data_IF_046564945638
#
_entry.id   IF_046564945638
#
_cell.length_a   1.000
_cell.length_b   1.000
_cell.length_c   1.000
_cell.angle_alpha   90.00
_cell.angle_beta   90.00
_cell.angle_gamma   90.00
#
_symmetry.space_group_name_H-M   'P 1'
#
loop_
_entity.id
_entity.type
_entity.pdbx_description
1 polymer ?
#
# COMPACT_ATOMS: atom_id res chain seq x y z
N UNK A 1 -4.18 -24.39 -13.28
CA UNK A 1 -2.73 -23.73 -13.06
C UNK A 1 -1.45 -23.91 -11.81
N UNK A 2 -0.91 -24.10 -11.91
CA UNK A 2 -0.15 -24.74 -10.28
C UNK A 2 0.14 -22.88 -9.82
N UNK A 3 -0.11 -22.69 -8.68
CA UNK A 3 0.66 -21.44 -7.95
C UNK A 3 1.58 -20.66 -8.57
N UNK A 4 2.90 -21.54 -8.32
CA UNK A 4 4.38 -20.74 -9.10
C UNK A 4 3.96 -20.20 -10.63
N UNK A 5 3.19 -20.74 -11.34
CA UNK A 5 3.23 -20.91 -12.90
C UNK A 5 2.43 -19.54 -12.82
N UNK A 6 1.14 -19.50 -12.08
CA UNK A 6 0.20 -18.58 -12.18
C UNK A 6 0.63 -17.35 -11.78
N UNK A 7 1.75 -17.00 -10.99
CA UNK A 7 2.97 -16.14 -10.31
C UNK A 7 3.52 -15.51 -11.43
N UNK A 8 4.09 -16.32 -12.11
CA UNK A 8 5.07 -16.52 -13.22
C UNK A 8 4.05 -15.62 -14.55
N UNK A 9 2.91 -16.06 -14.94
CA UNK A 9 2.22 -15.40 -15.66
C UNK A 9 1.72 -14.07 -15.55
N UNK A 10 1.48 -14.02 -14.19
CA UNK A 10 0.94 -12.78 -13.75
C UNK A 10 1.87 -11.75 -13.83
N UNK A 11 3.10 -12.49 -13.64
CA UNK A 11 4.38 -11.27 -14.03
C UNK A 11 4.57 -10.83 -12.62
N UNK A 12 4.65 -11.83 -11.33
CA UNK A 12 4.76 -11.24 -10.03
C UNK A 12 6.45 -11.38 -9.61
N UNK A 13 6.78 -12.71 -10.25
CA UNK A 13 8.07 -12.88 -9.97
C UNK A 13 9.29 -11.99 -10.41
N UNK A 14 10.18 -11.83 -9.40
CA UNK A 14 11.28 -10.81 -10.26
C UNK A 14 12.91 -11.47 -9.59
N UNK A 15 13.11 -12.22 -8.43
CA UNK A 15 14.24 -12.79 -8.30
C UNK A 15 14.10 -14.23 -7.48
N UNK A 16 14.72 -15.04 -7.82
CA UNK A 16 14.09 -16.51 -6.95
C UNK A 16 15.88 -16.85 -6.35
N UNK A 17 15.88 -17.49 -5.61
CA UNK A 17 17.24 -18.20 -5.04
C UNK A 17 17.70 -19.50 -5.60
N UNK A 18 16.38 -20.63 -5.81
CA UNK A 18 16.25 -21.82 -6.56
C UNK A 18 15.20 -21.80 -7.02
N UNK A 19 14.53 -21.66 -8.62
CA UNK A 19 13.82 -22.06 -8.98
C UNK A 19 12.95 -23.24 -8.86
N UNK A 20 13.75 -24.26 -8.81
CA UNK A 20 13.27 -26.20 -9.01
C UNK A 20 12.77 -25.96 -7.65
N UNK A 21 13.44 -25.64 -6.49
CA UNK A 21 12.73 -25.70 -5.25
C UNK A 21 11.59 -25.36 -4.73
N UNK A 22 11.94 -23.81 -5.04
CA UNK A 22 10.94 -22.99 -4.62
C UNK A 22 9.70 -22.97 -5.14
N UNK A 23 9.56 -23.65 -6.76
CA UNK A 23 8.14 -24.14 -7.28
C UNK A 23 7.86 -25.42 -6.79
N UNK A 24 8.55 -26.60 -6.37
CA UNK A 24 8.33 -28.11 -5.43
C UNK A 24 7.52 -26.98 -4.13
N UNK A 25 8.40 -26.35 -3.56
CA UNK A 25 7.57 -26.20 -2.03
C UNK A 25 6.03 -25.09 -2.42
N UNK A 26 6.09 -24.27 -3.22
CA UNK A 26 5.01 -23.26 -3.23
C UNK A 26 3.72 -24.39 -4.11
N UNK A 27 3.91 -25.29 -4.89
CA UNK A 27 2.92 -25.65 -5.82
C UNK A 27 2.52 -26.73 -5.03
N UNK A 28 3.18 -27.58 -3.90
CA UNK A 28 2.83 -28.67 -2.88
C UNK A 28 1.94 -28.11 -1.78
N UNK A 29 2.22 -26.83 -1.27
CA UNK A 29 1.83 -26.19 -0.28
C UNK A 29 2.42 -26.36 1.37
N UNK A 30 4.21 -26.54 0.58
CA UNK A 30 5.07 -26.80 1.86
C UNK A 30 5.71 -25.58 2.48
N UNK A 31 5.48 -24.31 2.00
CA UNK A 31 6.00 -23.14 2.07
C UNK A 31 5.84 -22.88 3.20
N UNK A 32 6.33 -22.60 4.40
CA UNK A 32 6.20 -21.55 5.18
C UNK A 32 7.09 -20.70 5.01
N UNK A 33 6.27 -19.17 5.11
CA UNK A 33 6.71 -17.93 4.24
C UNK A 33 6.96 -16.96 5.10
N UNK A 34 7.49 -15.74 5.05
CA UNK A 34 7.04 -14.73 5.77
C UNK A 34 7.48 -13.42 4.73
N UNK A 35 6.60 -12.42 4.90
CA UNK A 35 6.93 -11.18 4.45
C UNK A 35 7.38 -10.10 5.77
N UNK A 36 8.27 -9.53 5.84
CA UNK A 36 8.05 -7.94 7.02
C UNK A 36 7.31 -6.87 6.40
N UNK A 37 6.79 -6.44 7.65
CA UNK A 37 6.06 -5.09 7.36
C UNK A 37 6.72 -3.61 8.84
N UNK A 38 7.71 -3.04 8.05
CA UNK A 38 7.83 -1.79 9.43
C UNK A 38 6.75 -1.36 9.65
N UNK A 39 6.62 -1.00 10.57
CA UNK A 39 4.93 -0.11 11.43
C UNK A 39 5.29 1.31 11.30
N UNK A 40 5.21 1.97 10.08
CA UNK A 40 5.72 3.07 9.70
C UNK A 40 4.86 4.40 10.01
N UNK A 41 3.38 3.86 9.80
CA UNK A 41 2.28 4.53 9.89
C UNK A 41 1.47 4.00 10.80
N UNK A 42 0.09 3.80 10.79
CA UNK A 42 -0.88 3.41 10.92
C UNK A 42 -2.22 2.92 10.66
N UNK A 43 -1.62 2.78 9.23
CA UNK A 43 -2.38 2.18 8.36
C UNK A 43 -1.15 1.42 7.01
N UNK A 44 -1.98 0.27 6.43
CA UNK A 44 -1.03 -0.36 5.31
C UNK A 44 -1.56 0.61 4.39
N UNK A 45 -1.01 0.40 2.98
CA UNK A 45 -1.25 1.54 2.08
C UNK A 45 -0.98 0.70 1.09
N UNK A 46 -1.64 1.19 -0.74
CA UNK A 46 -1.05 0.69 -1.53
C UNK A 46 0.20 0.11 -2.26
N UNK A 47 1.24 0.06 -1.39
CA UNK A 47 2.40 0.31 -1.65
C UNK A 47 2.85 -1.15 -1.45
N UNK A 48 2.06 -1.69 0.19
CA UNK A 48 1.74 -3.12 1.00
C UNK A 48 1.19 -3.99 0.17
N UNK A 49 -0.14 -3.66 -0.96
CA UNK A 49 -1.54 -4.28 -1.50
C UNK A 49 -0.40 -5.74 -1.94
N UNK A 50 0.72 -5.41 -3.10
CA UNK A 50 0.80 -6.80 -3.70
C UNK A 50 1.39 -7.64 -3.20
N UNK A 51 2.30 -7.55 -1.62
CA UNK A 51 2.73 -8.41 -1.12
C UNK A 51 1.28 -9.02 0.07
N UNK A 52 0.68 -8.04 0.16
CA UNK A 52 -0.79 -8.53 0.89
C UNK A 52 -1.21 -9.77 -0.21
N UNK A 53 -1.65 -9.25 -1.60
CA UNK A 53 -2.19 -9.98 -2.44
C UNK A 53 -1.37 -10.94 -2.89
N UNK A 54 -0.06 -11.79 -2.99
CA UNK A 54 0.43 -12.37 -2.67
C UNK A 54 0.84 -13.47 -1.72
N UNK A 55 0.61 -12.99 -0.12
CA UNK A 55 -0.20 -13.73 0.53
C UNK A 55 -1.11 -14.40 1.10
N UNK A 56 -2.18 -14.18 0.40
CA UNK A 56 -3.67 -14.36 -0.06
C UNK A 56 -3.40 -15.48 -0.66
N UNK A 57 -3.07 -15.28 -2.23
CA UNK A 57 -3.03 -16.38 -3.12
C UNK A 57 -2.18 -17.59 -2.69
N UNK A 58 -0.82 -17.60 -2.14
CA UNK A 58 -0.08 -18.57 -1.65
C UNK A 58 -1.02 -19.01 -0.58
N UNK A 59 -1.28 -18.77 0.23
CA UNK A 59 -2.41 -19.35 1.40
C UNK A 59 -3.77 -20.32 0.54
N UNK A 60 -4.17 -19.40 -0.74
CA UNK A 60 -5.14 -20.09 -1.32
C UNK A 60 -4.98 -20.96 -1.89
N UNK A 61 -3.07 -21.36 -1.86
CA UNK A 61 -2.90 -22.56 -2.72
C UNK A 61 -2.06 -23.40 -1.57
N UNK A 62 -2.72 -23.42 -0.14
CA UNK A 62 -2.21 -23.93 0.72
C UNK A 62 -1.03 -24.18 1.36
N UNK A 63 -0.55 -22.99 1.24
CA UNK A 63 1.06 -22.53 1.83
C UNK A 63 0.76 -21.79 3.59
N UNK A 64 1.49 -21.48 3.91
CA UNK A 64 1.71 -20.75 5.76
C UNK A 64 1.95 -19.46 5.26
N UNK A 65 1.27 -18.56 5.19
CA UNK A 65 2.24 -17.15 5.51
C UNK A 65 2.49 -16.76 7.41
N UNK A 66 3.51 -16.25 6.82
CA UNK A 66 3.45 -15.34 8.49
C UNK A 66 3.91 -13.73 7.94
N UNK A 67 2.80 -13.08 8.76
CA UNK A 67 3.24 -11.35 8.54
C UNK A 67 3.98 -11.20 9.37
N UNK A 68 5.40 -11.17 9.29
CA UNK A 68 6.27 -10.13 10.35
C UNK A 68 5.94 -8.52 10.90
N UNK A 69 5.52 -8.46 11.67
CA UNK A 69 5.78 -6.70 12.14
C UNK A 69 7.00 -6.62 12.76
N UNK A 70 7.71 -5.42 12.32
CA UNK A 70 9.00 -4.80 12.33
C UNK A 70 8.83 -3.99 13.55
N UNK A 71 8.21 -4.26 14.75
CA UNK A 71 7.95 -3.65 15.74
C UNK A 71 9.78 -3.58 16.44
N UNK A 72 10.09 -4.39 16.20
CA UNK A 72 11.91 -4.26 17.03
C UNK A 72 12.48 -3.72 15.66
N UNK A 73 12.54 -4.07 14.51
CA UNK A 73 13.16 -3.32 13.44
C UNK A 73 12.65 -2.01 12.93
N UNK A 74 11.55 -1.47 13.57
CA UNK A 74 10.67 -0.14 13.79
C UNK A 74 11.63 0.85 14.34
N UNK A 75 12.74 0.19 15.41
CA UNK A 75 13.18 1.58 16.09
C UNK A 75 14.26 1.98 15.20
N UNK A 76 14.93 1.04 14.02
CA UNK A 76 16.45 1.45 13.22
C UNK A 76 15.64 1.51 11.89
N UNK A 77 14.44 1.53 11.47
CA UNK A 77 14.33 1.74 10.11
C UNK A 77 15.38 1.27 9.09
N UNK A 78 14.91 0.52 8.00
CA UNK A 78 15.10 0.01 6.70
C UNK A 78 16.01 0.74 5.98
N UNK A 79 16.90 0.70 4.93
CA UNK A 79 17.36 1.62 4.50
C UNK A 79 17.51 1.30 2.99
N UNK A 80 16.66 0.53 2.58
CA UNK A 80 16.35 -0.16 1.45
C UNK A 80 15.82 0.85 0.43
N UNK A 81 16.20 1.27 -0.97
CA UNK A 81 15.50 1.75 -1.50
C UNK A 81 15.07 3.23 -1.17
N UNK A 82 15.79 3.58 -0.14
CA UNK A 82 15.58 5.19 0.26
C UNK A 82 17.25 6.37 0.15
N UNK A 83 16.78 7.33 0.26
CA UNK A 83 18.24 8.24 0.27
C UNK A 83 18.40 8.98 1.48
N UNK A 84 17.23 8.74 2.06
CA UNK A 84 17.41 9.63 3.78
C UNK A 84 16.78 8.69 5.03
N UNK A 85 17.69 9.04 5.99
CA UNK A 85 17.04 8.04 7.01
C UNK A 85 15.74 8.46 7.85
N UNK A 86 15.43 7.39 8.34
CA UNK A 86 14.21 7.44 8.43
C UNK A 86 13.98 8.36 9.95
N UNK A 87 12.56 9.00 10.91
CA UNK A 87 12.58 9.56 11.39
C UNK A 87 12.13 8.50 13.01
N UNK A 88 12.77 8.80 13.88
CA UNK A 88 12.68 7.37 14.94
C UNK A 88 10.95 7.64 15.56
N UNK A 89 10.58 6.63 15.77
CA UNK A 89 8.88 6.42 16.51
C UNK A 89 9.27 6.07 17.81
N UNK A 90 8.39 6.51 18.41
CA UNK A 90 8.68 5.75 19.85
C UNK A 90 7.71 4.47 19.94
N UNK A 91 8.31 3.77 21.01
CA UNK A 91 7.50 2.33 21.45
C UNK A 91 5.90 2.23 21.31
N UNK A 92 5.42 3.38 21.72
CA UNK A 92 3.72 3.48 22.33
C UNK A 92 3.62 3.69 20.46
N UNK A 93 3.82 4.44 19.17
CA UNK A 93 3.66 4.72 18.58
C UNK A 93 3.56 3.52 17.55
N UNK A 94 5.13 2.90 17.99
CA UNK A 94 5.00 1.42 16.90
C UNK A 94 3.78 0.30 17.51
N UNK A 95 3.92 -0.07 19.05
CA UNK A 95 3.07 -0.53 19.15
C UNK A 95 1.32 -0.58 18.27
N UNK A 96 0.82 0.71 18.89
CA UNK A 96 -0.39 1.06 18.11
C UNK A 96 -0.39 1.59 16.47
N UNK A 97 0.70 1.08 15.68
CA UNK A 97 0.83 1.06 14.66
C UNK A 97 0.41 -0.63 14.30
N UNK A 98 1.66 -1.67 14.61
CA UNK A 98 1.11 -3.01 14.90
C UNK A 98 -0.12 -3.17 14.89
N UNK A 99 -0.87 -3.00 15.68
CA UNK A 99 -2.50 -3.07 16.53
C UNK A 99 -3.26 -3.07 14.86
N UNK A 100 -3.16 -1.62 14.64
CA UNK A 100 -3.67 -0.96 13.28
C UNK A 100 -3.14 -1.89 11.94
N UNK A 101 -2.19 -2.46 11.61
CA UNK A 101 -1.53 -3.59 10.57
C UNK A 101 -2.52 -4.93 10.99
N UNK A 102 -2.44 -5.42 12.19
CA UNK A 102 -3.39 -6.55 12.37
C UNK A 102 -4.94 -6.80 11.99
N UNK A 103 -5.48 -5.92 12.55
CA UNK A 103 -6.84 -5.81 11.94
C UNK A 103 -7.17 -5.48 10.47
N UNK A 104 -5.90 -5.00 9.74
CA UNK A 104 -5.99 -4.82 7.88
C UNK A 104 -5.97 -5.93 7.48
N UNK A 105 -5.00 -6.88 8.05
CA UNK A 105 -4.19 -7.88 7.29
C UNK A 105 -5.11 -9.04 7.68
N UNK A 106 -5.77 -9.10 8.43
CA UNK A 106 -7.33 -9.73 8.95
C UNK A 106 -7.84 -10.09 7.64
N UNK A 107 -7.98 -8.63 6.79
CA UNK A 107 -8.93 -8.60 5.66
C UNK A 107 -8.48 -9.45 4.83
N UNK A 108 -7.45 -9.81 4.35
CA UNK A 108 -6.96 -10.32 2.91
C UNK A 108 -6.31 -11.78 3.70
N UNK A 109 -5.83 -12.74 4.66
CA UNK A 109 -5.54 -13.83 5.03
C UNK A 109 -5.74 -14.09 5.95
N UNK A 110 -6.28 -15.23 6.20
CA UNK A 110 -6.84 -16.51 7.32
C UNK A 110 -6.07 -16.25 8.50
N UNK A 111 -6.09 -15.90 9.73
CA UNK A 111 -5.01 -16.37 11.02
C UNK A 111 -5.44 -17.68 11.55
N UNK A 112 -4.67 -18.07 12.75
CA UNK A 112 -5.16 -19.15 12.82
C UNK A 112 -4.72 -20.19 13.07
N UNK A 113 -4.65 -21.15 13.77
CA UNK A 113 -3.96 -22.65 14.05
C UNK A 113 -4.20 -23.11 12.98
N UNK A 114 -2.70 -23.91 12.54
CA UNK A 114 -2.66 -24.43 10.48
C UNK A 114 -2.39 -23.00 9.40
N UNK A 115 -3.46 -22.20 9.69
CA UNK A 115 -3.63 -21.05 8.92
C UNK A 115 -2.31 -19.96 8.86
N UNK A 116 -2.57 -18.78 8.63
CA UNK A 116 -1.45 -17.73 8.83
C UNK A 116 -0.88 -17.41 10.47
N UNK A 117 0.39 -17.03 10.55
CA UNK A 117 0.76 -16.34 11.80
C UNK A 117 1.15 -15.09 11.49
N UNK A 118 0.94 -14.58 13.06
CA UNK A 118 1.06 -12.99 12.56
C UNK A 118 2.47 -12.81 14.13
N UNK A 119 3.61 -12.58 13.99
CA UNK A 119 4.55 -12.54 14.55
C UNK A 119 5.07 -10.73 14.59
N UNK A 120 5.75 -10.72 16.14
CA UNK A 120 6.51 -9.17 16.52
C UNK A 120 7.56 -9.66 16.61
N UNK A 121 8.86 -9.13 15.53
CA UNK A 121 9.86 -9.20 15.87
C UNK A 121 11.18 -8.72 16.86
N UNK A 122 10.09 -7.47 17.40
CA UNK A 122 10.19 -7.44 19.06
C UNK A 122 10.83 -7.93 19.96
N UNK A 123 9.55 -9.36 20.19
CA UNK A 123 9.44 -10.38 20.88
C UNK A 123 10.87 -11.15 21.24
N UNK A 124 11.81 -10.97 20.38
CA UNK A 124 13.36 -11.43 20.32
C UNK A 124 14.72 -10.76 20.17
N UNK A 125 14.22 -9.68 19.02
CA UNK A 125 14.93 -8.54 18.92
C UNK A 125 15.47 -7.61 20.08
N UNK A 126 15.18 -7.33 20.92
CA UNK A 126 14.78 -6.41 22.22
C UNK A 126 15.51 -6.72 23.17
N UNK A 127 15.48 -8.44 22.77
CA UNK A 127 16.22 -9.16 24.17
C UNK A 127 17.29 -9.68 23.85
N UNK A 128 17.29 -9.72 22.87
CA UNK A 128 19.31 -9.96 22.14
C UNK A 128 20.16 -9.39 22.65
N UNK A 129 21.11 -10.13 23.68
CA UNK A 129 22.54 -9.49 24.39
C UNK A 129 23.22 -8.97 22.84
N UNK A 130 23.87 -7.53 23.05
CA UNK A 130 24.32 -7.30 21.95
C UNK A 130 26.01 -8.00 21.62
N UNK A 131 26.53 -8.36 22.87
CA UNK A 131 27.71 -8.70 22.52
C UNK A 131 27.70 -10.60 21.75
N UNK A 132 26.71 -10.95 22.53
CA UNK A 132 26.01 -12.80 21.68
C UNK A 132 25.82 -12.46 20.27
N UNK A 133 25.17 -11.52 20.25
CA UNK A 133 24.50 -11.17 18.47
C UNK A 133 25.71 -10.87 17.96
N UNK A 134 26.80 -10.48 18.07
CA UNK A 134 27.67 -9.98 17.32
C UNK A 134 28.36 -11.14 16.92
N UNK A 135 29.01 -11.88 18.37
CA UNK A 135 29.78 -13.21 17.98
C UNK A 135 29.15 -14.22 17.32
N UNK A 136 27.68 -14.52 17.61
CA UNK A 136 27.07 -15.75 16.86
C UNK A 136 26.53 -15.16 15.74
N UNK A 137 26.03 -14.20 15.13
CA UNK A 137 25.47 -13.40 14.35
C UNK A 137 26.19 -12.74 13.23
N UNK A 138 26.86 -12.01 14.11
CA UNK A 138 28.00 -10.63 13.24
C UNK A 138 29.37 -11.51 12.22
N UNK A 139 29.73 -12.75 13.12
CA UNK A 139 30.97 -13.55 12.38
C UNK A 139 30.37 -14.19 11.49
N UNK A 140 29.22 -14.44 10.83
CA UNK A 140 28.65 -14.62 9.73
C UNK A 140 28.36 -13.87 8.33
N UNK A 141 28.46 -12.36 9.04
CA UNK A 141 28.55 -11.27 7.90
C UNK A 141 30.04 -11.01 7.26
N UNK A 142 30.01 -10.40 6.17
CA UNK A 142 31.70 -9.75 5.98
C UNK A 142 31.36 -8.39 5.58
N UNK A 143 31.78 -7.34 6.11
CA UNK A 143 31.56 -6.18 5.93
C UNK A 143 31.71 -5.69 4.79
N UNK A 144 32.49 -6.10 3.77
CA UNK A 144 33.14 -5.58 2.56
C UNK A 144 31.76 -6.29 1.80
N UNK A 145 31.30 -7.28 1.72
CA UNK A 145 30.45 -7.97 1.43
C UNK A 145 28.96 -7.03 1.11
N UNK A 146 29.07 -6.72 2.68
CA UNK A 146 27.74 -5.58 2.81
C UNK A 146 27.46 -4.72 2.58
N UNK A 147 28.90 -3.92 2.26
CA UNK A 147 28.66 -2.57 1.48
C UNK A 147 28.71 -2.40 -0.19
N UNK A 148 29.14 -3.87 -0.81
CA UNK A 148 28.58 -4.15 -1.79
C UNK A 148 26.75 -4.23 -2.40
N UNK A 149 26.57 -4.77 -1.21
CA UNK A 149 24.96 -4.71 -1.60
C UNK A 149 24.09 -3.07 -1.89
N UNK A 150 23.54 -3.47 -2.56
CA UNK A 150 22.32 -2.08 -3.35
C UNK A 150 21.72 -1.79 -2.37
N UNK A 151 21.38 -2.01 -1.24
CA UNK A 151 20.48 -1.97 -0.35
C UNK A 151 21.53 -0.49 0.30
N UNK A 152 22.73 -0.41 0.08
CA UNK A 152 23.70 0.39 0.86
C UNK A 152 24.27 1.33 0.02
N UNK A 153 24.20 1.03 -1.44
CA UNK A 153 25.21 1.80 -2.13
C UNK A 153 24.56 3.30 -2.40
N UNK A 154 22.92 3.49 -2.52
CA UNK A 154 22.95 4.95 -2.58
C UNK A 154 22.82 5.64 -1.28
N UNK A 155 22.59 4.97 0.23
CA UNK A 155 22.95 5.57 1.62
C UNK A 155 24.43 5.79 1.29
N UNK A 156 25.62 5.04 1.17
CA UNK A 156 26.23 5.32 1.62
C UNK A 156 26.83 6.76 0.43
N UNK A 157 26.75 7.39 -0.64
CA UNK A 157 26.80 8.79 -1.24
C UNK A 157 26.00 9.45 0.23
N UNK A 158 25.18 9.86 0.65
CA UNK A 158 25.01 10.63 1.98
C UNK A 158 25.37 10.25 3.01
N UNK A 159 25.72 9.45 3.73
CA UNK A 159 26.35 8.54 4.59
C UNK A 159 25.66 7.67 5.48
N UNK A 160 25.71 6.62 5.48
CA UNK A 160 25.03 5.59 5.70
C UNK A 160 25.64 5.63 7.41
N UNK A 161 24.52 5.40 8.03
CA UNK A 161 24.97 5.60 9.71
C UNK A 161 25.00 3.93 10.09
N UNK A 162 25.96 3.77 11.54
CA UNK A 162 26.13 2.39 11.58
C UNK A 162 24.94 1.74 11.93
N UNK A 163 23.52 2.61 12.70
CA UNK A 163 22.48 1.68 12.96
C UNK A 163 21.65 0.91 11.54
N UNK A 164 21.86 2.09 10.55
CA UNK A 164 21.12 1.66 9.00
C UNK A 164 21.94 0.60 8.61
N UNK A 165 23.44 0.08 9.06
CA UNK A 165 24.46 -0.76 8.43
C UNK A 165 23.81 -2.11 9.41
N UNK A 166 23.14 -2.17 10.24
CA UNK A 166 23.00 -3.50 11.26
C UNK A 166 21.78 -3.64 10.83
N UNK A 167 20.86 -2.82 9.67
CA UNK A 167 19.81 -3.63 9.59
C UNK A 167 19.40 -5.06 8.96
N UNK A 168 20.30 -5.00 7.91
CA UNK A 168 20.65 -6.43 7.35
C UNK A 168 20.66 -7.52 8.32
N UNK A 169 21.45 -7.24 9.07
CA UNK A 169 21.78 -8.95 10.20
C UNK A 169 20.05 -9.00 10.49
N UNK A 170 19.79 -7.63 11.47
CA UNK A 170 18.47 -7.87 12.02
C UNK A 170 17.58 -8.28 11.35
N UNK A 171 17.35 -7.86 10.24
CA UNK A 171 16.26 -8.85 9.13
C UNK A 171 17.14 -10.53 9.39
N UNK A 172 17.89 -10.47 8.75
CA UNK A 172 18.76 -12.10 8.44
C UNK A 172 19.03 -13.00 9.85
N UNK A 173 18.28 -12.28 11.21
CA UNK A 173 18.18 -13.30 12.37
C UNK A 173 16.63 -13.32 12.50
N UNK A 174 15.69 -12.61 12.07
CA UNK A 174 14.52 -12.83 11.86
C UNK A 174 14.09 -13.99 11.30
N UNK A 175 14.78 -14.22 10.11
CA UNK A 175 14.61 -15.09 9.02
C UNK A 175 15.12 -16.29 9.74
N UNK A 176 16.02 -16.74 10.65
CA UNK A 176 16.74 -17.62 11.40
C UNK A 176 16.09 -17.92 12.45
N UNK A 177 15.76 -17.23 13.25
CA UNK A 177 14.66 -17.13 14.59
C UNK A 177 13.77 -18.10 14.33
N UNK A 178 13.04 -17.49 13.20
CA UNK A 178 11.28 -18.21 12.75
C UNK A 178 11.76 -19.54 11.88
N UNK A 179 12.57 -19.55 11.26
CA UNK A 179 13.36 -20.96 10.48
C UNK A 179 13.32 -22.39 11.57
N UNK A 180 14.22 -21.54 12.39
CA UNK A 180 14.15 -22.88 14.03
C UNK A 180 12.84 -22.74 14.93
N UNK A 181 12.38 -21.67 15.04
CA UNK A 181 10.90 -21.40 16.04
C UNK A 181 9.88 -22.27 15.35
N UNK A 182 9.76 -21.69 14.23
CA UNK A 182 8.16 -21.94 13.45
C UNK A 182 7.97 -22.78 12.14
N UNK A 183 9.27 -23.05 11.69
CA UNK A 183 9.39 -23.80 10.42
C UNK A 183 9.45 -22.74 9.35
N UNK A 184 10.02 -21.71 9.21
CA UNK A 184 9.55 -21.07 8.47
C UNK A 184 11.34 -21.12 7.07
N UNK A 185 10.82 -21.59 5.98
CA UNK A 185 11.65 -22.08 5.40
C UNK A 185 11.77 -20.88 3.63
N UNK A 186 10.96 -20.13 3.61
CA UNK A 186 10.86 -19.28 2.55
C UNK A 186 10.57 -17.23 3.34
N UNK A 187 11.48 -16.59 2.33
CA UNK A 187 11.23 -15.06 2.35
C UNK A 187 10.53 -14.74 1.46
N UNK A 188 9.89 -13.95 1.12
CA UNK A 188 9.04 -13.04 0.16
C UNK A 188 9.38 -11.42 0.91
N UNK A 189 9.42 -10.65 -0.67
CA UNK A 189 9.35 -9.52 -0.20
C UNK A 189 9.69 -8.53 -1.81
N UNK A 190 9.68 -7.13 -1.90
CA UNK A 190 9.73 -6.59 -2.83
C UNK A 190 10.85 -6.71 -3.34
N UNK A 191 11.81 -6.52 -4.58
CA UNK A 191 13.01 -6.54 -5.80
C UNK A 191 14.33 -5.80 -4.35
N UNK A 192 13.59 -4.27 -4.23
CA UNK A 192 14.57 -3.57 -3.31
C UNK A 192 15.01 -4.55 -1.97
N UNK A 193 14.53 -5.63 -1.48
CA UNK A 193 14.80 -6.32 -0.40
C UNK A 193 15.83 -7.19 -0.64
N UNK A 194 16.17 -7.86 -1.55
CA UNK A 194 16.76 -8.57 -2.11
C UNK A 194 18.39 -9.34 -1.59
N UNK A 195 18.91 -8.32 -1.06
CA UNK A 195 20.38 -8.04 -0.41
C UNK A 195 19.92 -8.50 1.19
N UNK A 196 18.90 -7.92 1.82
CA UNK A 196 18.62 -8.14 2.81
C UNK A 196 18.37 -10.22 2.86
N UNK A 197 17.16 -10.12 2.29
CA UNK A 197 16.99 -11.90 1.93
C UNK A 197 18.26 -12.78 1.85
N UNK A 198 19.23 -12.41 1.02
CA UNK A 198 20.10 -13.01 0.82
C UNK A 198 20.81 -13.22 1.82
N UNK A 199 21.04 -12.22 2.96
CA UNK A 199 21.74 -12.51 4.36
C UNK A 199 21.08 -13.40 5.67
N UNK A 200 19.88 -13.49 5.32
CA UNK A 200 18.87 -14.19 6.49
C UNK A 200 19.02 -15.79 5.07
N UNK A 201 19.31 -15.93 3.81
CA UNK A 201 19.22 -17.53 3.64
C UNK A 201 20.62 -18.00 3.66
N UNK A 202 21.81 -17.35 3.67
CA UNK A 202 23.21 -17.44 3.75
C UNK A 202 23.42 -17.70 5.03
N UNK A 203 22.88 -16.91 6.28
CA UNK A 203 23.02 -17.14 7.67
C UNK A 203 22.51 -18.46 8.40
N UNK A 204 21.04 -19.19 7.92
CA UNK A 204 20.89 -20.46 7.88
C UNK A 204 21.41 -21.52 7.64
N UNK A 205 22.41 -21.09 6.26
CA UNK A 205 23.18 -22.27 5.71
C UNK A 205 24.40 -22.02 6.89
N UNK A 206 24.94 -21.19 6.80
CA UNK A 206 26.67 -21.21 8.27
C UNK A 206 25.81 -21.95 9.37
N UNK A 207 25.04 -20.91 9.49
CA UNK A 207 24.68 -21.44 11.17
C UNK A 207 24.11 -23.07 11.02
N UNK A 208 23.24 -23.79 10.44
CA UNK A 208 22.43 -24.87 10.27
C UNK A 208 22.67 -25.53 9.60
N UNK A 209 23.44 -25.48 8.58
CA UNK A 209 24.09 -26.75 7.24
C UNK A 209 22.59 -26.70 6.68
N UNK A 210 21.41 -25.81 6.36
CA UNK A 210 20.27 -26.22 6.24
C UNK A 210 19.75 -25.12 4.79
N UNK A 211 18.91 -25.41 4.01
CA UNK A 211 18.77 -24.47 3.33
C UNK A 211 17.25 -23.82 3.06
N UNK A 212 17.40 -22.50 3.19
CA UNK A 212 16.13 -21.69 2.69
C UNK A 212 16.09 -20.92 1.70
N UNK A 213 14.94 -20.70 1.26
CA UNK A 213 14.85 -19.73 0.10
C UNK A 213 14.43 -18.23 -0.12
N UNK A 214 14.55 -17.47 -1.15
CA UNK A 214 13.56 -16.33 -1.15
C UNK A 214 13.45 -16.03 -2.02
N UNK A 215 12.25 -15.27 -2.47
CA UNK A 215 11.41 -14.52 -3.89
C UNK A 215 11.50 -13.33 -4.09
N UNK A 216 12.14 -12.55 -4.63
CA UNK A 216 11.16 -11.24 -4.43
C UNK A 216 10.09 -10.86 -5.58
N UNK A 217 9.20 -9.86 -5.43
CA UNK A 217 8.13 -9.87 -6.20
C UNK A 217 8.63 -8.47 -7.05
N UNK A 218 7.94 -8.46 -8.08
CA UNK A 218 7.99 -7.00 -8.88
C UNK A 218 7.36 -6.07 -8.49
N UNK A 219 7.98 -4.55 -8.12
CA UNK A 219 7.67 -3.32 -7.09
C UNK A 219 6.33 -2.88 -8.79
N UNK A 220 5.45 -2.39 -7.93
CA UNK A 220 3.98 -1.64 -9.04
C UNK A 220 4.39 -0.54 -9.01
N UNK A 221 5.25 -0.72 -10.47
CA UNK A 221 5.70 0.78 -10.98
C UNK A 221 4.03 1.49 -12.28
N UNK A 222 4.34 2.67 -12.44
CA UNK A 222 3.24 3.09 -13.38
C UNK A 222 4.24 3.27 -14.74
N UNK A 223 3.66 3.41 -15.61
CA UNK A 223 4.42 3.52 -17.62
C UNK A 223 5.60 4.82 -16.93
N UNK A 224 5.41 5.66 -15.86
CA UNK A 224 6.85 6.88 -16.18
C UNK A 224 7.65 6.16 -14.81
N UNK A 225 7.95 4.87 -14.94
CA UNK A 225 8.85 4.17 -13.75
C UNK A 225 8.48 5.03 -12.40
N UNK A 226 7.37 5.21 -12.04
CA UNK A 226 6.78 6.02 -10.68
C UNK A 226 6.39 4.95 -9.37
N UNK A 227 6.52 4.55 -8.51
CA UNK A 227 5.79 3.60 -7.62
C UNK A 227 4.64 4.07 -7.53
N UNK A 228 4.03 3.28 -7.59
CA UNK A 228 1.97 3.29 -7.75
C UNK A 228 1.95 3.41 -6.12
N UNK A 229 0.77 3.73 -5.85
CA UNK A 229 0.25 3.79 -4.31
C UNK A 229 0.15 5.56 -3.29
N UNK A 230 1.14 6.18 -4.11
CA UNK A 230 1.57 7.68 -3.71
C UNK A 230 0.41 8.75 -5.27
N UNK A 231 -0.48 9.35 -4.69
CA UNK A 231 -0.75 10.95 -5.08
C UNK A 231 0.18 12.42 -4.77
N UNK A 232 -0.24 13.62 -5.38
CA UNK A 232 0.01 14.41 -4.90
C UNK A 232 -0.12 14.93 -3.23
N UNK A 233 -1.32 14.45 -2.98
CA UNK A 233 -2.52 14.57 -1.61
C UNK A 233 -1.58 13.55 -0.56
N UNK A 234 -0.02 12.20 -0.77
CA UNK A 234 -0.05 11.67 -0.01
C UNK A 234 0.08 10.57 -0.23
N UNK A 235 0.23 9.32 0.73
CA UNK A 235 -0.30 7.55 -0.22
C UNK A 235 -1.97 7.32 0.22
N UNK A 236 -2.34 6.40 -0.76
CA UNK A 236 -3.73 5.62 -1.06
C UNK A 236 -3.28 4.55 0.36
N UNK A 237 -4.21 5.06 1.27
CA UNK A 237 -4.49 4.18 2.46
C UNK A 237 -5.46 2.81 2.49
N UNK A 238 -5.16 1.73 3.26
CA UNK A 238 -5.98 0.87 3.25
C UNK A 238 -6.96 1.13 4.23
N UNK A 239 -6.94 2.12 5.06
CA UNK A 239 -8.02 2.29 5.93
C UNK A 239 -8.60 3.10 5.32
N UNK A 240 -10.10 3.11 5.64
CA UNK A 240 -11.24 3.65 5.21
C UNK A 240 -11.45 5.59 5.59
N UNK A 241 -10.86 5.37 7.09
CA UNK A 241 -11.21 6.98 7.51
C UNK A 241 -9.59 7.55 6.98
N UNK A 242 -8.46 6.93 6.26
CA UNK A 242 -7.49 8.01 5.20
C UNK A 242 -8.33 8.19 4.16
N UNK A 243 -8.16 6.92 3.35
CA UNK A 243 -8.75 6.82 2.21
C UNK A 243 -10.51 6.33 1.88
N UNK A 244 -11.38 7.37 1.42
CA UNK A 244 -12.43 6.55 1.90
C UNK A 244 -12.62 5.32 0.41
N UNK A 245 -13.35 4.46 0.67
CA UNK A 245 -13.86 3.38 -0.44
C UNK A 245 -13.63 4.22 -1.66
N UNK A 246 -14.92 5.38 -1.70
CA UNK A 246 -14.58 6.25 -3.22
C UNK A 246 -13.74 6.62 -3.93
N UNK A 247 -12.69 6.96 -2.50
CA UNK A 247 -11.28 7.89 -3.57
C UNK A 247 -10.29 6.81 -3.43
N UNK A 248 -10.59 5.98 -3.15
CA UNK A 248 -9.50 4.52 -3.10
C UNK A 248 -10.73 3.88 -4.79
N UNK A 249 -12.08 3.50 -4.89
CA UNK A 249 -12.07 3.12 -6.32
C UNK A 249 -11.54 4.11 -7.87
N UNK A 250 -11.80 5.71 -6.82
CA UNK A 250 -11.42 6.48 -8.08
C UNK A 250 -9.86 6.41 -8.20
N UNK A 251 -9.06 6.33 -7.07
CA UNK A 251 -7.42 6.22 -7.65
C UNK A 251 -7.59 5.01 -8.56
N UNK A 252 -7.64 4.11 -8.26
CA UNK A 252 -7.93 3.13 -9.76
C UNK A 252 -8.29 2.87 -10.93
N UNK A 253 -9.68 3.87 -10.87
CA UNK A 253 -10.86 4.10 -12.02
C UNK A 253 -9.89 5.03 -12.87
N UNK A 254 -9.01 5.81 -12.56
CA UNK A 254 -7.97 7.11 -12.89
C UNK A 254 -6.71 6.59 -13.33
N UNK A 255 -6.62 5.55 -13.52
CA UNK A 255 -5.01 4.63 -13.38
C UNK A 255 -4.67 4.52 -14.96
N UNK A 256 -3.87 4.87 -15.51
CA UNK A 256 -3.11 5.08 -16.95
C UNK A 256 -3.76 3.91 -17.86
N UNK A 257 -4.16 4.51 -19.21
CA UNK A 257 -4.57 3.65 -20.21
C UNK A 257 -3.18 2.12 -20.56
N UNK A 258 -2.07 2.73 -20.29
CA UNK A 258 -0.67 2.21 -20.60
C UNK A 258 -0.55 1.23 -19.30
N UNK A 259 -1.01 1.57 -18.18
CA UNK A 259 -1.03 0.15 -16.37
C UNK A 259 -1.86 -0.24 -16.50
N UNK A 260 -3.38 -0.08 -17.12
CA UNK A 260 -4.64 -0.75 -16.20
C UNK A 260 -4.68 -1.96 -16.54
N UNK A 261 -4.40 -2.91 -17.78
CA UNK A 261 -4.28 -4.43 -17.99
C UNK A 261 -2.98 -4.88 -16.69
N UNK A 262 -1.73 -4.50 -16.89
CA UNK A 262 -1.24 -4.71 -15.76
C UNK A 262 -1.25 -4.52 -14.41
N UNK A 263 -1.76 -3.65 -14.09
CA UNK A 263 -2.63 -3.32 -12.55
C UNK A 263 -3.53 -4.87 -12.62
N UNK A 264 -4.21 -5.18 -13.48
CA UNK A 264 -5.25 -5.81 -13.59
C UNK A 264 -5.10 -7.35 -13.25
N UNK A 265 -3.63 -7.44 -14.15
CA UNK A 265 -3.04 -8.81 -14.01
C UNK A 265 -2.41 -9.27 -12.27
N UNK A 266 -1.54 -8.10 -12.15
CA UNK A 266 -0.61 -8.36 -10.87
C UNK A 266 -1.79 -8.24 -9.83
N UNK A 267 -2.69 -7.44 -9.35
CA UNK A 267 -3.31 -7.13 -8.36
C UNK A 267 -5.01 -7.96 -8.07
N UNK A 268 -5.65 -8.31 -9.17
CA UNK A 268 -6.99 -8.72 -9.26
C UNK A 268 -6.84 -10.14 -9.24
N UNK A 269 -7.85 -11.14 -8.42
CA UNK A 269 -7.78 -12.80 -8.28
C UNK A 269 -8.81 -13.21 -9.53
N UNK A 270 -9.21 -12.32 -10.78
CA UNK A 270 -9.61 -12.73 -11.85
C UNK A 270 -8.87 -13.78 -12.75
N UNK A 271 -9.50 -15.25 -13.28
CA UNK A 271 -8.89 -15.83 -13.93
C UNK A 271 -7.99 -15.38 -15.04
N UNK A 272 -6.81 -15.83 -15.26
CA UNK A 272 -5.48 -15.77 -16.01
C UNK A 272 -6.64 -15.50 -17.83
N UNK A 273 -7.32 -16.58 -17.92
CA UNK A 273 -8.22 -16.56 -19.40
C UNK A 273 -9.05 -15.21 -19.93
N UNK A 274 -9.79 -14.93 -18.57
CA UNK A 274 -10.18 -13.45 -18.53
C UNK A 274 -9.22 -12.53 -18.74
N UNK A 275 -8.44 -12.28 -18.45
CA UNK A 275 -7.29 -11.24 -18.50
C UNK A 275 -6.94 -11.43 -19.56
N UNK A 276 -6.26 -12.33 -20.23
CA UNK A 276 -5.96 -12.76 -21.50
C UNK A 276 -6.74 -12.18 -22.79
N UNK A 277 -7.89 -12.38 -22.49
CA UNK A 277 -8.67 -12.11 -23.57
C UNK A 277 -9.19 -10.07 -23.39
N UNK A 278 -9.30 -9.37 -22.34
CA UNK A 278 -8.18 -7.81 -22.21
C UNK A 278 -7.26 -7.38 -22.98
N UNK A 279 -6.43 -8.34 -22.75
CA UNK A 279 -4.71 -7.55 -23.60
C UNK A 279 -4.94 -7.20 -24.65
N UNK A 280 -6.48 -7.53 -25.26
CA UNK A 280 -6.44 -7.20 -26.57
C UNK A 280 -7.29 -5.64 -26.57
N UNK A 281 -7.83 -5.87 -25.15
CA UNK A 281 -8.44 -4.11 -25.25
C UNK A 281 -7.93 -3.03 -25.83
N UNK A 282 -8.45 -2.08 -26.60
CA UNK A 282 -8.05 -0.74 -27.01
C UNK A 282 -8.81 0.51 -26.70
N UNK A 283 -9.03 1.68 -26.30
CA UNK A 283 -9.53 2.86 -26.66
C UNK A 283 -10.81 2.69 -25.27
N UNK A 284 -11.94 2.61 -25.73
CA UNK A 284 -13.03 3.09 -25.28
C UNK A 284 -13.50 1.63 -24.23
N UNK A 285 -12.54 0.67 -24.64
CA UNK A 285 -13.07 -0.95 -23.29
C UNK A 285 -12.02 -0.56 -22.77
N UNK A 286 -10.98 0.10 -22.67
CA UNK A 286 -9.92 0.55 -21.34
C UNK A 286 -10.53 1.05 -20.22
N UNK A 287 -11.66 1.73 -20.49
CA UNK A 287 -12.46 2.29 -19.31
C UNK A 287 -13.26 0.92 -19.00
N UNK A 288 -14.03 0.30 -19.73
CA UNK A 288 -14.16 -0.73 -19.15
C UNK A 288 -13.52 -1.89 -18.19
N UNK A 289 -12.06 -2.05 -18.21
CA UNK A 289 -11.42 -2.11 -17.35
C UNK A 289 -10.95 -1.23 -16.25
N UNK A 290 -10.68 -0.38 -16.61
CA UNK A 290 -10.74 0.61 -15.47
C UNK A 290 -11.45 0.56 -14.38
N UNK A 291 -12.49 -0.10 -14.39
CA UNK A 291 -13.79 0.06 -13.58
C UNK A 291 -13.76 -1.25 -13.04
N UNK A 292 -13.66 -2.24 -14.32
CA UNK A 292 -13.21 -3.84 -13.22
C UNK A 292 -12.01 -3.83 -12.06
N UNK A 293 -11.04 -3.35 -12.38
CA UNK A 293 -9.83 -3.18 -11.72
C UNK A 293 -10.23 -2.14 -10.43
N UNK A 294 -10.97 -1.16 -10.32
CA UNK A 294 -11.37 -0.25 -9.25
C UNK A 294 -12.25 -1.05 -8.35
N UNK A 295 -13.36 -2.01 -8.77
CA UNK A 295 -14.15 -2.48 -8.44
C UNK A 295 -13.71 -4.09 -7.57
N UNK A 296 -12.97 -4.65 -8.31
CA UNK A 296 -12.10 -5.76 -7.89
C UNK A 296 -11.55 -5.54 -6.91
N UNK A 297 -10.35 -4.22 -6.96
CA UNK A 297 -9.81 -3.98 -5.88
C UNK A 297 -10.17 -3.22 -4.66
N UNK A 298 -11.50 -2.57 -5.01
CA UNK A 298 -11.85 -2.04 -3.96
C UNK A 298 -13.11 -3.13 -3.17
N UNK A 299 -13.35 -3.95 -3.81
CA UNK A 299 -14.28 -4.96 -3.33
C UNK A 299 -13.29 -5.73 -1.86
N UNK A 300 -11.84 -6.18 -2.39
CA UNK A 300 -10.54 -7.04 -1.94
C UNK A 300 -10.34 -5.82 -0.70
N UNK A 301 -10.79 -5.27 -0.32
CA UNK A 301 -10.46 -3.88 0.65
C UNK A 301 -11.25 -3.84 1.72
N UNK A 302 -12.29 -3.21 1.14
CA UNK A 302 -13.61 -2.47 1.75
C UNK A 302 -14.87 -3.53 1.43
N UNK A 303 -14.92 -4.47 1.01
CA UNK A 303 -15.69 -5.11 0.73
C UNK A 303 -16.57 -4.79 -0.13
N UNK A 304 -17.51 -5.43 -0.94
CA UNK A 304 -18.34 -5.38 -2.06
C UNK A 304 -19.23 -4.67 -2.05
N UNK A 305 -20.43 -4.34 -1.28
CA UNK A 305 -20.87 -3.38 -0.75
C UNK A 305 -20.54 -1.87 -1.45
N UNK A 306 -19.44 -1.70 -0.24
CA UNK A 306 -18.54 -0.78 -0.25
C UNK A 306 -17.84 -0.03 -1.79
N UNK A 307 -17.90 -1.28 -2.58
CA UNK A 307 -17.08 -1.27 -4.02
C UNK A 307 -18.47 -1.12 -4.90
N UNK A 308 -19.60 -1.85 -4.49
CA UNK A 308 -21.03 -1.38 -5.54
C UNK A 308 -21.29 0.07 -5.57
N UNK A 309 -20.77 0.50 -3.69
CA UNK A 309 -21.51 1.76 -3.90
C UNK A 309 -20.89 3.12 -4.50
N UNK A 310 -19.67 3.06 -4.46
CA UNK A 310 -17.89 3.33 -4.60
C UNK A 310 -18.64 3.31 -6.75
N UNK A 311 -18.88 2.57 -6.90
CA UNK A 311 -18.98 2.20 -8.60
C UNK A 311 -20.23 2.90 -9.04
N UNK A 312 -21.51 2.84 -8.20
CA UNK A 312 -22.67 3.48 -8.76
C UNK A 312 -22.32 5.28 -8.44
N UNK A 313 -21.70 5.42 -7.63
CA UNK A 313 -21.27 7.07 -7.35
C UNK A 313 -20.44 7.58 -8.35
N UNK A 314 -19.46 6.89 -8.67
CA UNK A 314 -18.45 7.09 -10.18
C UNK A 314 -19.56 6.95 -11.31
N UNK A 315 -20.19 6.40 -11.47
CA UNK A 315 -21.24 6.57 -12.81
C UNK A 315 -21.95 7.20 -12.97
N UNK A 316 -22.95 7.67 -12.04
CA UNK A 316 -23.79 8.88 -11.25
C UNK A 316 -23.59 10.11 -11.92
N UNK A 317 -21.86 10.18 -11.89
CA UNK A 317 -21.08 11.92 -11.71
C UNK A 317 -20.72 11.47 -13.62
N UNK A 318 -20.88 10.52 -13.93
CA UNK A 318 -20.37 10.34 -15.66
C UNK A 318 -21.20 10.39 -16.09
N UNK A 319 -22.95 10.12 -15.96
CA UNK A 319 -23.78 9.62 -16.80
C UNK A 319 -24.89 10.81 -16.58
N UNK A 320 -24.72 11.83 -16.21
CA UNK A 320 -24.94 13.28 -16.32
C UNK A 320 -26.56 13.25 -15.21
N UNK A 321 -26.91 12.14 -14.51
CA UNK A 321 -28.66 12.23 -13.55
C UNK A 321 -28.35 11.46 -12.56
N UNK A 322 -27.11 11.26 -11.50
CA UNK A 322 -26.98 10.42 -10.73
C UNK A 322 -26.76 10.99 -9.09
N UNK A 323 -27.37 10.38 -8.26
CA UNK A 323 -27.76 10.52 -7.02
C UNK A 323 -26.27 10.67 -6.42
N UNK A 324 -26.22 11.75 -5.91
CA UNK A 324 -24.96 12.35 -5.42
C UNK A 324 -24.87 11.92 -3.74
N UNK A 325 -26.08 11.11 -3.31
CA UNK A 325 -25.49 10.51 -1.73
C UNK A 325 -24.08 9.44 -1.48
N UNK A 326 -23.50 9.21 -2.42
CA UNK A 326 -22.60 8.36 -2.44
C UNK A 326 -20.83 8.78 -2.48
N UNK A 327 -20.80 10.38 -2.35
CA UNK A 327 -19.96 11.34 -3.05
C UNK A 327 -18.89 11.47 -1.37
N UNK A 328 -17.86 11.60 -1.86
CA UNK A 328 -17.06 12.62 -0.60
C UNK A 328 -17.23 13.19 0.17
N UNK A 329 -17.89 13.55 1.06
CA UNK A 329 -19.11 14.80 1.64
C UNK A 329 -17.84 15.29 3.06
N UNK A 330 -17.94 16.53 3.09
CA UNK A 330 -17.47 17.52 4.03
C UNK A 330 -18.70 17.99 4.57
N UNK A 331 -18.40 17.45 6.29
CA UNK A 331 -19.45 18.41 7.40
C UNK A 331 -19.30 19.75 7.52
N UNK A 332 -19.64 20.94 7.26
CA UNK A 332 -19.63 22.28 7.85
C UNK A 332 -20.17 22.10 8.60
N UNK A 333 -19.79 23.19 9.75
CA UNK A 333 -20.42 23.85 10.78
C UNK A 333 -21.26 25.13 10.65
N UNK A 334 -22.05 25.96 11.47
CA UNK A 334 -22.00 27.65 11.11
C UNK A 334 -21.19 28.10 11.42
N UNK A 335 -19.75 27.94 12.36
CA UNK A 335 -18.97 28.59 12.56
C UNK A 335 -17.83 28.50 11.17
N UNK A 336 -18.32 27.50 10.01
CA UNK A 336 -17.12 28.14 9.14
C UNK A 336 -17.71 28.76 8.22
N UNK A 337 -18.76 29.48 8.66
CA UNK A 337 -19.59 30.37 7.48
C UNK A 337 -19.48 31.84 8.29
N UNK A 338 -19.99 33.38 7.31
CA UNK A 338 -19.51 34.06 7.88
C UNK A 338 -20.82 34.34 8.63
N UNK A 339 -20.97 35.86 9.65
CA UNK A 339 -22.26 35.95 9.96
C UNK A 339 -23.59 36.46 9.01
N UNK A 340 -23.24 36.97 7.60
CA UNK A 340 -24.16 36.87 6.94
C UNK A 340 -24.47 35.34 5.94
N UNK A 341 -24.06 34.36 6.95
CA UNK A 341 -23.93 32.78 6.41
C UNK A 341 -23.42 32.62 5.07
N UNK A 342 -22.47 32.89 4.69
CA UNK A 342 -21.42 32.62 3.33
C UNK A 342 -20.44 31.90 3.85
N UNK A 343 -19.68 31.29 2.55
CA UNK A 343 -18.12 30.53 2.98
C UNK A 343 -17.53 31.09 1.76
N UNK A 344 -16.53 31.87 1.53
CA UNK A 344 -15.16 31.97 0.41
C UNK A 344 -14.87 30.89 -0.06
N UNK A 345 -14.82 30.60 -1.24
CA UNK A 345 -14.68 29.28 -2.67
C UNK A 345 -13.13 29.05 -1.83
N UNK A 346 -11.95 29.87 -1.25
CA UNK A 346 -10.89 29.54 -1.08
C UNK A 346 -11.50 28.43 0.28
N UNK A 347 -11.56 29.07 0.88
CA UNK A 347 -12.26 28.90 2.58
C UNK A 347 -12.69 26.66 2.14
N UNK A 348 -13.92 27.12 1.51
CA UNK A 348 -14.48 25.86 1.35
C UNK A 348 -13.63 24.91 0.47
N UNK A 349 -12.78 24.67 -0.41
CA UNK A 349 -11.73 24.47 -1.06
C UNK A 349 -10.92 23.69 -0.10
N UNK A 350 -10.15 24.43 1.13
CA UNK A 350 -9.54 23.89 2.11
C UNK A 350 -10.09 23.07 2.89
N UNK A 351 -11.45 23.20 3.64
CA UNK A 351 -11.86 23.00 4.22
C UNK A 351 -13.04 21.18 3.81
N UNK A 352 -12.76 21.26 2.82
CA UNK A 352 -13.19 20.37 1.62
C UNK A 352 -12.00 19.20 1.50
N UNK A 353 -10.76 19.17 1.67
CA UNK A 353 -9.90 19.07 1.50
C UNK A 353 -9.32 19.03 -0.02
N UNK A 354 -9.94 19.78 -0.77
CA UNK A 354 -9.38 19.96 -1.99
C UNK A 354 -8.42 20.85 -2.52
N UNK A 355 -7.71 21.40 -1.49
CA UNK A 355 -6.61 22.29 -1.61
C UNK A 355 -5.93 22.48 -0.25
N UNK A 356 -4.95 22.32 -0.16
CA UNK A 356 -4.00 21.90 1.01
C UNK A 356 -3.74 23.39 1.96
N UNK A 357 -3.94 24.42 0.88
CA UNK A 357 -3.67 26.04 1.46
C UNK A 357 -4.55 26.68 0.57
N UNK A 358 -5.12 27.84 1.31
CA UNK A 358 -5.87 28.91 0.37
C UNK A 358 -4.94 29.49 -0.78
N UNK A 359 -3.38 29.43 -0.81
CA UNK A 359 -3.05 29.58 -2.18
C UNK A 359 -3.04 28.78 -3.64
N UNK A 360 -3.05 27.30 -2.83
CA UNK A 360 -3.60 26.29 -3.73
C UNK A 360 -4.83 26.47 -4.66
N UNK A 361 -6.25 26.75 -3.63
CA UNK A 361 -6.95 27.24 -4.24
C UNK A 361 -7.63 27.86 -4.75
N UNK A 362 -6.56 29.24 -4.75
CA UNK A 362 -6.70 30.50 -5.47
C UNK A 362 -5.97 30.33 -7.21
N UNK A 363 -5.20 29.31 -7.10
CA UNK A 363 -4.56 28.96 -8.30
C UNK A 363 -5.35 28.02 -8.78
N UNK A 364 -5.96 26.80 -8.87
CA UNK A 364 -7.35 26.27 -8.60
C UNK A 364 -8.47 26.92 -9.49
N UNK A 365 -9.18 27.92 -8.99
CA UNK A 365 -9.92 28.93 -9.27
C UNK A 365 -9.66 29.87 -10.25
N UNK A 366 -8.21 30.24 -10.78
CA UNK A 366 -7.58 31.09 -11.74
C UNK A 366 -7.63 30.06 -12.53
N UNK A 367 -6.59 29.09 -12.73
CA UNK A 367 -7.06 28.17 -13.74
C UNK A 367 -8.21 27.29 -14.22
N UNK A 368 -9.05 27.67 -13.18
CA UNK A 368 -10.72 27.45 -14.18
C UNK A 368 -10.71 26.18 -13.78
N UNK A 369 -9.68 25.47 -12.80
CA UNK A 369 -9.82 24.32 -12.64
C UNK A 369 -11.60 23.63 -11.36
N UNK A 370 -12.08 24.74 -10.78
CA UNK A 370 -12.83 24.60 -10.42
C UNK A 370 -14.65 25.30 -10.39
N UNK A 371 -15.31 24.03 -10.19
CA UNK A 371 -16.72 24.02 -10.44
C UNK A 371 -17.81 23.46 -8.98
N UNK A 372 -18.72 24.40 -8.98
CA UNK A 372 -19.45 24.25 -7.87
C UNK A 372 -20.77 24.04 -8.29
N UNK A 373 -22.04 23.35 -8.11
CA UNK A 373 -23.20 22.92 -8.64
C UNK A 373 -23.55 22.84 -9.72
N UNK A 374 -22.36 22.66 -10.66
CA UNK A 374 -21.94 22.67 -12.01
C UNK A 374 -22.00 23.75 -13.11
N UNK A 375 -21.71 25.12 -12.00
CA UNK A 375 -20.86 26.39 -12.81
C UNK A 375 -19.59 26.46 -12.52
N UNK A 376 -19.07 26.44 -13.41
CA UNK A 376 -17.44 27.14 -13.55
C UNK A 376 -17.68 28.38 -12.31
N UNK A 377 -16.15 27.98 -11.46
CA UNK A 377 -16.06 29.38 -10.64
C UNK A 377 -14.92 29.44 -10.89
N UNK A 378 -14.88 31.06 -11.64
CA UNK A 378 -13.82 31.73 -11.97
C UNK A 378 -13.33 32.48 -11.34
N UNK A 379 -14.13 33.44 -10.41
CA UNK A 379 -13.53 34.51 -9.06
C UNK A 379 -13.19 34.07 -8.14
N UNK A 380 -12.24 34.51 -7.96
CA UNK A 380 -11.60 34.00 -6.21
C UNK A 380 -11.72 34.66 -4.88
N UNK A 381 -13.28 35.65 -5.40
CA UNK A 381 -14.13 36.09 -4.00
C UNK A 381 -15.43 35.86 -4.29
N UNK A 382 -15.57 34.41 -5.13
CA UNK A 382 -16.96 33.86 -5.08
C UNK A 382 -17.44 33.69 -3.84
N UNK A 383 -18.56 33.72 -3.42
CA UNK A 383 -18.65 33.11 -1.90
C UNK A 383 -20.35 32.38 -2.37
N UNK A 384 -20.88 30.78 -1.67
CA UNK A 384 -21.55 30.25 -1.43
C UNK A 384 -22.29 30.75 0.00
N UNK A 385 -23.77 30.56 -0.19
CA UNK A 385 -24.50 30.66 1.21
C UNK A 385 -24.68 29.68 1.78
N UNK A 386 -25.02 29.33 2.92
CA UNK A 386 -25.39 28.15 3.73
C UNK A 386 -26.39 27.11 3.12
N UNK A 387 -26.94 28.26 2.23
CA UNK A 387 -27.87 27.16 2.00
C UNK A 387 -27.57 26.87 1.03
N UNK A 388 -26.90 26.79 0.02
CA UNK A 388 -26.45 26.21 -0.91
C UNK A 388 -25.66 24.64 -0.75
N UNK A 389 -25.32 24.52 0.77
CA UNK A 389 -24.87 23.35 1.46
C UNK A 389 -25.95 22.59 1.99
N UNK A 390 -26.98 23.42 2.01
CA UNK A 390 -28.39 22.34 2.68
C UNK A 390 -29.01 21.58 1.79
N UNK A 391 -29.50 20.50 2.76
CA UNK A 391 -30.32 19.31 1.76
C UNK A 391 -29.12 18.40 1.46
N UNK A 392 -29.67 18.55 -0.23
CA UNK A 392 -28.10 17.85 -0.77
C UNK A 392 -26.53 18.12 -0.59
N UNK A 393 -26.22 19.68 -0.42
CA UNK A 393 -25.39 19.90 -0.31
C UNK A 393 -24.82 20.05 -1.72
N UNK A 394 -23.57 21.05 -1.29
CA UNK A 394 -23.52 21.68 -2.63
C UNK A 394 -21.89 20.67 -3.32
N UNK A 395 -22.40 19.90 -4.54
CA UNK A 395 -20.91 19.95 -5.21
C UNK A 395 -20.19 20.53 -5.79
N UNK A 396 -18.89 20.39 -5.45
CA UNK A 396 -17.71 21.06 -5.83
C UNK A 396 -17.11 19.71 -6.95
N UNK A 397 -16.48 20.41 -7.96
CA UNK A 397 -15.48 19.29 -8.96
C UNK A 397 -14.23 20.35 -8.83
N UNK A 398 -13.09 19.60 -8.51
CA UNK A 398 -11.61 20.23 -8.63
C UNK A 398 -11.15 19.30 -10.54
N UNK A 399 -10.58 20.20 -11.15
CA UNK A 399 -10.25 19.13 -12.34
C UNK A 399 -11.12 18.54 -12.91
N UNK A 400 -10.60 17.60 -14.16
CA UNK A 400 -11.90 16.71 -14.75
C UNK A 400 -12.84 15.60 -13.73
N UNK A 401 -11.83 14.98 -12.87
CA UNK A 401 -11.73 13.52 -12.17
C UNK A 401 -12.04 13.97 -10.79
N UNK A 402 -11.97 15.03 -10.18
CA UNK A 402 -12.52 14.89 -8.48
C UNK A 402 -13.35 15.82 -7.90
N UNK A 403 -14.66 15.00 -7.39
CA UNK A 403 -15.72 15.77 -6.86
C UNK A 403 -15.98 15.18 -5.32
N UNK A 404 -16.70 16.51 -4.71
CA UNK A 404 -16.51 16.40 -3.66
C UNK A 404 -17.91 17.24 -3.10
N UNK A 405 -18.49 16.47 -2.06
CA UNK A 405 -20.13 17.30 -1.42
C UNK A 405 -19.78 18.32 -0.45
N UNK A 406 -20.23 19.10 0.05
CA UNK A 406 -20.03 19.59 1.23
C UNK A 406 -21.54 20.47 1.69
N UNK A 407 -21.84 19.79 2.63
CA UNK A 407 -22.83 19.69 3.58
C UNK A 407 -22.70 20.49 5.03
N UNK A 408 -23.99 20.92 4.81
CA UNK A 408 -24.04 21.95 6.48
C UNK A 408 -24.68 20.88 7.69
N UNK A 409 -23.78 20.83 8.70
CA UNK A 409 -24.34 19.88 9.15
C UNK A 409 -25.28 20.55 10.47
N UNK A 410 -27.02 19.87 9.94
CA UNK A 410 -27.67 20.16 10.53
C UNK A 410 -27.80 20.17 12.21
N UNK A 411 -27.84 20.91 13.50
CA UNK A 411 -28.07 20.54 15.27
C UNK A 411 -29.18 19.89 15.31
#
# INVERSE_FOLDING_TARGET
MQIYEELKARGLIAQVTDEEEIRELVNNGKATFYIGFDPTADSLHVGHFMALCLMKRLQMAGNRPIALIGGGTGYIGDPSGRTDMRSMMTPETIQHNCDCFKKQMERFIEFGEGKALMLNNADWLLKLNYIELLREVGACFSVNNMLRAECYKQRMEKGLSFLEFNYMSMQSYDFYHMFQTVGCNMQFGGDDQWSNMLGGTELIRRKLGKDAYAMTITLLMNSEGKKMGKTASGAVWLDPNKTSPYDFYQYWRNVGDADVLKCIRMLTFLPLEQIDEMDTWQGSQLNTAKEILAFELTKLVHGEEEAAKAQEAARALFGGGGDSANMPCTKLCREDFTAEGEIDILTLLVKCGLAASKGEARRLVQQGGVTVCGQKVADIEARFSCKDCCGEGAVIKKGKKVYHKAVLEEQ
#
